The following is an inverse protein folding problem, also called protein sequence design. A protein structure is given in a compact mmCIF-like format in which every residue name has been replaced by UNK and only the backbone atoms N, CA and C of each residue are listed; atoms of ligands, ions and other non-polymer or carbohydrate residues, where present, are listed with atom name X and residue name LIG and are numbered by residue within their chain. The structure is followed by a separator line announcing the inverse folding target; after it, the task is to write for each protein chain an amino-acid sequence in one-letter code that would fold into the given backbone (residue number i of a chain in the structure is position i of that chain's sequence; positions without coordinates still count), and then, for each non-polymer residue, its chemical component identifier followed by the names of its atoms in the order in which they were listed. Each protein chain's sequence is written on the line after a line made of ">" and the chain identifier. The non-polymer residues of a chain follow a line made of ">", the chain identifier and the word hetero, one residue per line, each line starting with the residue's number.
data_IF_898823437571
#
_entry.id   IF_898823437571
#
_cell.length_a   1.000
_cell.length_b   1.000
_cell.length_c   1.000
_cell.angle_alpha   90.00
_cell.angle_beta   90.00
_cell.angle_gamma   90.00
#
_symmetry.space_group_name_H-M   'P 1'
#
loop_
_entity.id
_entity.type
_entity.pdbx_description
1 polymer ?
#
# COMPACT_ATOMS: atom_id res chain seq x y z
N UNK A 1 -3.37 8.48 -77.15
CA UNK A 1 -3.52 9.12 -75.73
C UNK A 1 -3.09 7.54 -74.46
N UNK A 2 -2.40 7.36 -73.97
CA UNK A 2 -2.13 6.18 -73.42
C UNK A 2 -2.11 6.33 -71.66
N UNK A 3 -3.12 5.39 -71.39
CA UNK A 3 -3.21 5.03 -70.13
C UNK A 3 -2.47 3.63 -69.44
N UNK A 4 -1.39 3.69 -68.45
CA UNK A 4 -0.92 2.21 -67.82
C UNK A 4 -0.96 2.41 -66.13
N UNK A 5 -1.48 1.34 -65.85
CA UNK A 5 -1.27 0.90 -64.35
C UNK A 5 -2.43 0.52 -64.01
N UNK A 6 -2.59 -0.37 -63.07
CA UNK A 6 -1.56 -1.13 -62.05
C UNK A 6 -1.47 -2.60 -61.76
N UNK A 7 -0.63 -3.51 -62.12
CA UNK A 7 -0.54 -4.73 -61.32
C UNK A 7 -0.04 -4.24 -59.71
N UNK A 8 -0.65 -4.91 -58.80
CA UNK A 8 -0.80 -5.03 -57.78
C UNK A 8 0.64 -6.17 -57.45
N UNK A 9 1.57 -6.09 -56.70
CA UNK A 9 2.25 -7.57 -56.46
C UNK A 9 2.18 -7.68 -54.88
N UNK A 10 1.64 -8.90 -55.06
CA UNK A 10 1.62 -9.96 -54.18
C UNK A 10 2.90 -9.68 -53.17
N UNK A 11 3.07 -9.55 -52.05
CA UNK A 11 4.46 -10.04 -51.63
C UNK A 11 4.44 -11.65 -51.56
N UNK A 12 5.44 -11.91 -51.86
CA UNK A 12 5.62 -13.81 -52.09
C UNK A 12 6.35 -13.47 -50.23
N UNK A 13 6.02 -14.72 -49.73
CA UNK A 13 6.68 -15.22 -48.75
C UNK A 13 7.62 -15.81 -49.11
N UNK A 14 8.97 -15.67 -48.76
CA UNK A 14 10.37 -16.08 -49.08
C UNK A 14 9.99 -17.29 -48.11
N UNK A 15 10.06 -18.27 -48.50
CA UNK A 15 10.40 -19.44 -47.91
C UNK A 15 11.66 -19.62 -47.72
N UNK A 16 12.17 -19.63 -46.88
CA UNK A 16 13.65 -19.55 -46.51
C UNK A 16 14.28 -21.33 -46.52
N UNK A 17 14.84 -21.64 -47.41
CA UNK A 17 15.29 -22.97 -47.97
C UNK A 17 16.73 -23.04 -46.82
N UNK A 18 16.42 -23.55 -45.06
CA UNK A 18 17.42 -23.90 -44.12
C UNK A 18 18.07 -25.19 -45.11
N UNK A 19 19.19 -24.89 -45.86
CA UNK A 19 20.02 -26.06 -46.72
C UNK A 19 21.63 -25.86 -46.16
N UNK A 20 21.64 -25.92 -44.85
CA UNK A 20 23.13 -25.85 -44.55
C UNK A 20 23.17 -27.18 -43.32
N UNK A 21 23.90 -28.00 -42.56
CA UNK A 21 24.19 -28.57 -41.42
C UNK A 21 23.63 -27.82 -39.98
N UNK A 22 24.22 -26.80 -39.95
CA UNK A 22 24.44 -25.35 -38.86
C UNK A 22 24.06 -23.93 -39.37
N UNK A 23 23.45 -23.79 -38.38
CA UNK A 23 23.05 -22.01 -38.21
C UNK A 23 23.82 -21.29 -38.50
N UNK A 24 25.39 -21.51 -38.36
CA UNK A 24 26.47 -20.46 -39.08
C UNK A 24 27.02 -21.09 -40.75
N UNK A 25 26.35 -22.17 -40.66
CA UNK A 25 26.55 -22.02 -42.58
C UNK A 25 25.10 -21.26 -43.53
N UNK A 26 23.91 -21.65 -42.52
CA UNK A 26 23.10 -20.67 -42.97
C UNK A 26 23.56 -18.87 -43.12
N UNK A 27 24.07 -18.59 -41.92
CA UNK A 27 24.93 -16.60 -41.74
C UNK A 27 25.88 -16.75 -43.05
N UNK A 28 26.82 -17.88 -42.72
CA UNK A 28 27.61 -17.58 -43.66
C UNK A 28 27.00 -17.18 -45.16
N UNK A 29 26.01 -18.28 -45.32
CA UNK A 29 25.47 -18.52 -47.25
C UNK A 29 25.28 -16.72 -46.99
N UNK A 30 23.88 -16.61 -46.06
CA UNK A 30 23.58 -15.30 -46.23
C UNK A 30 24.58 -14.34 -46.90
N UNK A 31 25.52 -13.87 -45.65
CA UNK A 31 26.44 -13.14 -46.20
C UNK A 31 26.95 -13.10 -47.17
N UNK A 32 27.16 -14.28 -47.56
CA UNK A 32 27.54 -14.16 -48.93
C UNK A 32 26.81 -13.45 -50.47
N UNK A 33 25.36 -14.27 -49.86
CA UNK A 33 24.43 -13.47 -50.30
C UNK A 33 23.55 -12.00 -50.52
N UNK A 34 23.83 -11.73 -49.27
CA UNK A 34 23.33 -10.36 -49.22
C UNK A 34 23.94 -9.45 -48.98
N UNK A 35 25.84 -9.61 -48.29
CA UNK A 35 26.77 -8.81 -47.91
C UNK A 35 26.39 -8.93 -46.42
N UNK A 36 27.32 -8.73 -45.22
CA UNK A 36 27.37 -8.29 -44.06
C UNK A 36 26.30 -7.38 -43.51
N UNK A 37 26.68 -6.18 -44.07
CA UNK A 37 25.93 -4.65 -43.29
C UNK A 37 23.98 -5.31 -43.32
N UNK A 38 24.06 -5.83 -44.40
CA UNK A 38 22.31 -6.21 -44.88
C UNK A 38 21.91 -7.52 -43.98
N UNK A 39 22.81 -8.00 -43.55
CA UNK A 39 22.07 -9.62 -42.56
C UNK A 39 22.39 -9.24 -41.08
N UNK A 40 23.56 -8.05 -40.98
CA UNK A 40 23.42 -7.33 -39.26
C UNK A 40 22.10 -6.80 -39.40
N UNK A 41 21.86 -5.47 -40.22
CA UNK A 41 20.48 -5.47 -40.16
C UNK A 41 19.21 -5.97 -40.30
N UNK A 42 19.22 -7.11 -40.86
CA UNK A 42 17.77 -7.91 -41.00
C UNK A 42 17.94 -8.43 -39.43
N UNK A 43 19.11 -8.75 -38.88
CA UNK A 43 19.31 -9.59 -37.61
C UNK A 43 19.02 -8.93 -36.39
N UNK A 44 19.46 -7.47 -36.60
CA UNK A 44 18.84 -6.50 -35.53
C UNK A 44 17.24 -6.36 -35.68
N UNK A 45 16.82 -6.13 -36.81
CA UNK A 45 15.82 -5.74 -37.22
C UNK A 45 14.49 -6.92 -36.50
N UNK A 46 15.34 -8.44 -36.78
CA UNK A 46 14.24 -9.69 -36.32
C UNK A 46 14.48 -9.61 -34.65
N UNK A 47 15.51 -9.32 -34.02
CA UNK A 47 16.14 -9.26 -32.61
C UNK A 47 15.67 -8.11 -31.96
N UNK A 48 14.78 -7.54 -32.11
CA UNK A 48 14.43 -6.07 -31.73
C UNK A 48 13.70 -6.70 -30.46
N UNK A 49 13.63 -6.72 -29.13
CA UNK A 49 13.47 -7.07 -27.80
C UNK A 49 11.77 -6.54 -28.34
N UNK A 50 10.67 -7.49 -28.45
CA UNK A 50 8.97 -6.91 -28.11
C UNK A 50 8.84 -6.69 -26.50
N UNK A 51 8.38 -5.29 -26.91
CA UNK A 51 8.50 -4.59 -25.92
C UNK A 51 7.62 -5.43 -24.62
N UNK A 52 7.66 -5.68 -23.69
CA UNK A 52 7.20 -6.51 -23.01
C UNK A 52 5.86 -5.51 -22.14
N UNK A 53 4.98 -6.71 -21.98
CA UNK A 53 3.47 -6.08 -21.57
C UNK A 53 3.34 -5.55 -20.13
N UNK A 54 2.58 -4.04 -20.43
CA UNK A 54 3.15 -2.52 -19.17
C UNK A 54 2.33 -4.04 -18.14
N UNK A 55 2.83 -3.66 -16.99
CA UNK A 55 2.42 -3.98 -15.77
C UNK A 55 1.28 -3.78 -15.21
N UNK A 56 0.39 -4.53 -15.06
CA UNK A 56 -0.92 -4.92 -14.58
C UNK A 56 -1.35 -4.35 -13.46
N UNK A 57 -1.66 -3.00 -12.76
CA UNK A 57 -1.72 -2.29 -11.79
C UNK A 57 -2.98 -2.90 -11.08
N UNK A 58 -2.87 -3.80 -10.45
CA UNK A 58 -3.74 -4.87 -9.99
C UNK A 58 -3.78 -3.94 -7.81
N UNK A 59 -2.59 -2.98 -7.90
CA UNK A 59 -2.91 -2.45 -6.43
C UNK A 59 -3.91 -1.47 -6.10
N UNK A 60 -4.36 -0.53 -6.73
CA UNK A 60 -5.29 0.29 -6.81
C UNK A 60 -6.94 -0.54 -6.35
N UNK A 61 -6.71 -1.41 -7.04
CA UNK A 61 -7.72 -2.48 -6.75
C UNK A 61 -8.06 -3.09 -5.55
N UNK A 62 -6.99 -3.38 -4.89
CA UNK A 62 -6.99 -4.24 -4.10
C UNK A 62 -6.68 -3.01 -2.44
N UNK A 63 -6.70 -1.86 -2.51
CA UNK A 63 -6.74 -0.77 -1.80
C UNK A 63 -8.06 -1.15 -0.80
N UNK A 64 -8.80 -1.28 -1.05
CA UNK A 64 -10.54 -1.09 -0.10
C UNK A 64 -10.02 -2.98 0.73
N UNK A 65 -9.37 -3.76 0.29
CA UNK A 65 -9.60 -4.86 1.18
C UNK A 65 -7.80 -4.42 2.29
N UNK A 66 -7.13 -4.48 1.63
CA UNK A 66 -6.00 -3.51 2.72
C UNK A 66 -6.04 -2.40 3.80
N UNK A 67 -7.59 -1.78 2.84
CA UNK A 67 -7.87 -0.66 4.13
C UNK A 67 -8.66 -1.36 5.41
N UNK A 68 -9.60 -2.51 5.17
CA UNK A 68 -10.48 -3.03 5.82
C UNK A 68 -9.21 -4.43 6.57
N UNK A 69 -8.60 -4.65 5.90
CA UNK A 69 -7.45 -5.46 6.72
C UNK A 69 -6.74 -5.07 8.08
N UNK A 70 -6.30 -3.88 7.37
CA UNK A 70 -5.78 -2.80 8.27
C UNK A 70 -6.20 -1.91 9.62
N UNK A 71 -7.72 -1.81 9.44
CA UNK A 71 -8.56 -1.27 10.21
C UNK A 71 -8.97 -2.64 11.60
N UNK A 72 -8.96 -3.76 10.93
CA UNK A 72 -9.12 -5.03 11.82
C UNK A 72 -7.91 -5.39 12.69
N UNK A 73 -6.80 -4.90 11.92
CA UNK A 73 -5.62 -5.12 12.52
C UNK A 73 -5.01 -4.04 14.11
N UNK A 74 -5.85 -3.28 13.27
CA UNK A 74 -5.71 -1.71 14.18
C UNK A 74 -6.87 -1.86 15.94
N UNK A 75 -7.50 -2.73 15.61
CA UNK A 75 -9.00 -3.30 16.40
C UNK A 75 -8.14 -4.80 16.83
N UNK A 76 -6.55 -4.70 17.10
CA UNK A 76 -6.89 -5.86 17.78
C UNK A 76 -6.94 -7.62 17.33
N UNK A 77 -8.15 -7.57 15.92
CA UNK A 77 -8.36 -8.84 15.01
C UNK A 77 -6.92 -9.39 14.35
N UNK A 78 -7.17 -10.22 13.72
CA UNK A 78 -6.53 -11.02 12.69
C UNK A 78 -6.30 -10.73 11.55
N UNK A 79 -6.41 -9.78 10.45
CA UNK A 79 -7.19 -10.12 9.40
C UNK A 79 -6.25 -11.55 8.11
N UNK A 80 -5.47 -11.78 8.56
CA UNK A 80 -4.99 -12.91 7.86
C UNK A 80 -5.83 -13.97 7.87
N UNK A 81 -6.17 -14.58 9.17
CA UNK A 81 -7.34 -15.26 9.67
C UNK A 81 -9.12 -14.81 9.05
N UNK A 82 -9.23 -13.81 9.66
CA UNK A 82 -10.33 -13.25 8.97
C UNK A 82 -10.95 -13.85 7.53
N UNK A 83 -9.70 -13.63 6.48
CA UNK A 83 -9.72 -13.19 5.43
C UNK A 83 -8.35 -14.44 4.73
N UNK A 84 -8.97 -15.03 3.84
CA UNK A 84 -7.54 -15.60 3.07
C UNK A 84 -6.82 -15.01 1.68
N UNK A 85 -5.50 -15.42 0.97
CA UNK A 85 -5.59 -14.89 0.22
C UNK A 85 -5.67 -15.41 -1.18
N UNK A 86 -6.42 -16.42 -0.96
CA UNK A 86 -7.33 -17.04 -1.72
C UNK A 86 -8.41 -16.31 -1.90
N UNK A 87 -9.33 -16.32 -0.71
CA UNK A 87 -10.74 -15.46 -0.88
C UNK A 87 -10.63 -14.34 -1.69
N UNK A 88 -9.42 -13.25 -1.77
CA UNK A 88 -9.25 -12.17 -1.66
C UNK A 88 -8.97 -12.32 -3.69
N UNK A 89 -7.98 -13.20 -3.95
CA UNK A 89 -8.01 -13.70 -4.95
C UNK A 89 -8.87 -13.88 -6.19
N UNK A 90 -9.93 -14.96 -5.24
CA UNK A 90 -10.77 -15.13 -6.14
C UNK A 90 -12.30 -14.09 -6.22
N UNK A 91 -12.44 -13.50 -5.14
CA UNK A 91 -13.78 -12.05 -5.10
C UNK A 91 -12.74 -10.69 -6.32
N UNK A 92 -11.34 -11.04 -6.42
CA UNK A 92 -10.66 -9.96 -7.10
C UNK A 92 -10.91 -10.67 -9.15
N UNK A 93 -10.42 -12.01 -9.05
CA UNK A 93 -10.79 -12.55 -10.47
C UNK A 93 -12.69 -12.50 -10.94
N UNK A 94 -13.36 -12.69 -10.23
CA UNK A 94 -14.52 -12.53 -10.09
C UNK A 94 -15.14 -10.86 -10.70
N UNK A 95 -14.77 -10.06 -9.95
CA UNK A 95 -14.80 -8.92 -10.85
C UNK A 95 -14.00 -8.27 -12.04
N UNK A 96 -12.96 -8.90 -12.05
CA UNK A 96 -12.27 -8.62 -13.30
C UNK A 96 -11.87 -9.76 -14.10
N UNK A 97 -12.85 -10.11 -14.77
CA UNK A 97 -12.73 -11.53 -15.76
C UNK A 97 -12.09 -11.38 -16.86
N UNK A 98 -10.57 -11.17 -16.69
CA UNK A 98 -9.49 -10.97 -17.66
C UNK A 98 -9.69 -12.33 -18.79
N UNK A 99 -8.61 -12.47 -19.40
CA UNK A 99 -7.98 -13.66 -19.77
C UNK A 99 -8.20 -15.09 -20.22
N UNK A 100 -8.12 -14.96 -18.39
CA UNK A 100 -8.36 -16.31 -18.00
C UNK A 100 -8.59 -16.11 -16.50
N UNK A 101 -9.60 -16.53 -15.73
CA UNK A 101 -10.05 -16.43 -13.87
C UNK A 101 -8.94 -17.11 -12.89
N UNK A 102 -8.41 -18.55 -13.47
CA UNK A 102 -7.24 -19.18 -12.83
C UNK A 102 -5.77 -18.20 -13.49
N UNK A 103 -5.77 -18.09 -13.79
CA UNK A 103 -4.54 -16.92 -14.63
C UNK A 103 -4.66 -15.63 -13.31
N UNK A 104 -5.13 -14.98 -13.34
CA UNK A 104 -5.93 -14.16 -12.42
C UNK A 104 -5.82 -14.23 -11.04
N UNK A 105 -6.45 -15.26 -10.36
CA UNK A 105 -6.10 -15.80 -9.22
C UNK A 105 -5.05 -16.12 -8.94
N UNK A 106 -4.02 -16.46 -9.54
CA UNK A 106 -2.92 -17.53 -9.09
C UNK A 106 -1.65 -15.86 -9.38
N UNK A 107 -2.05 -14.96 -10.55
CA UNK A 107 -1.21 -13.85 -10.38
C UNK A 107 -1.82 -12.85 -9.04
N UNK A 108 -2.69 -12.65 -8.60
CA UNK A 108 -3.26 -11.84 -7.36
C UNK A 108 -2.68 -12.55 -6.03
N UNK A 109 -2.88 -14.15 -5.99
CA UNK A 109 -2.48 -14.62 -4.47
C UNK A 109 -0.89 -14.45 -4.76
N UNK A 110 0.17 -14.89 -5.50
CA UNK A 110 1.42 -14.65 -5.46
C UNK A 110 1.96 -12.87 -5.12
N UNK A 111 0.92 -11.94 -5.89
CA UNK A 111 1.13 -10.61 -5.31
C UNK A 111 1.13 -10.53 -4.13
N UNK A 112 -0.19 -11.32 -3.23
CA UNK A 112 -1.12 -10.98 -1.86
C UNK A 112 0.20 -11.39 -0.91
N UNK A 113 0.69 -13.10 -1.43
CA UNK A 113 1.45 -13.77 -0.77
C UNK A 113 3.08 -12.99 -0.01
N UNK A 114 3.85 -12.10 -0.91
CA UNK A 114 4.47 -11.60 -1.52
C UNK A 114 4.16 -9.99 -0.50
N UNK A 115 3.29 -9.16 -0.42
CA UNK A 115 3.44 -8.27 -0.27
C UNK A 115 1.81 -7.80 1.10
N UNK A 116 1.17 -9.13 1.36
CA UNK A 116 -0.35 -8.00 1.77
C UNK A 116 0.46 -7.51 3.22
N UNK A 117 0.65 -8.34 4.03
CA UNK A 117 1.47 -8.34 5.20
C UNK A 117 1.78 -6.98 5.86
N UNK A 118 3.11 -6.77 4.96
CA UNK A 118 3.41 -5.09 4.52
C UNK A 118 2.94 -4.02 4.28
N UNK A 119 2.00 -4.17 3.24
CA UNK A 119 1.30 -3.45 3.07
C UNK A 119 0.16 -3.16 3.59
N UNK A 120 -0.70 -4.03 4.54
CA UNK A 120 -1.43 -3.72 5.51
C UNK A 120 -1.07 -3.29 6.51
N UNK A 121 0.42 -3.30 7.30
CA UNK A 121 1.43 -2.59 8.14
C UNK A 121 1.28 -0.82 8.36
N UNK A 122 1.30 -1.01 6.56
CA UNK A 122 1.85 0.62 5.84
C UNK A 122 0.38 1.36 5.83
N UNK A 123 -0.96 0.55 5.63
CA UNK A 123 -1.82 1.11 5.57
C UNK A 123 -2.44 1.35 7.04
N UNK A 124 -2.00 0.48 7.85
CA UNK A 124 -2.38 0.77 9.71
C UNK A 124 -1.91 1.72 10.01
N UNK A 125 -0.31 1.97 9.95
CA UNK A 125 0.33 3.11 10.02
C UNK A 125 -0.21 4.36 9.46
N UNK A 126 -0.58 4.66 8.40
CA UNK A 126 -1.17 5.88 7.97
C UNK A 126 -2.87 5.99 8.70
N UNK A 127 -3.61 5.03 9.06
CA UNK A 127 -4.86 5.48 9.63
C UNK A 127 -4.63 5.39 10.66
N UNK A 128 -3.65 5.01 11.62
CA UNK A 128 -3.94 5.40 12.99
C UNK A 128 -3.38 6.46 13.28
N UNK A 129 -2.64 7.35 12.58
CA UNK A 129 -2.23 8.51 13.10
C UNK A 129 -3.59 9.43 13.26
N UNK A 130 -4.30 9.23 12.78
CA UNK A 130 -5.77 10.42 12.31
C UNK A 130 -6.70 10.21 13.67
N UNK A 131 -7.22 8.11 13.01
CA UNK A 131 -8.09 8.09 13.51
C UNK A 131 -8.30 7.04 14.76
N UNK A 132 -7.07 6.28 14.85
CA UNK A 132 -6.97 5.28 16.23
C UNK A 132 -5.70 6.20 17.45
N UNK A 133 -5.95 5.02 18.28
CA UNK A 133 -5.20 5.90 19.69
C UNK A 133 -3.62 6.07 19.40
N UNK A 134 -3.01 6.74 20.17
CA UNK A 134 -1.31 7.14 19.58
C UNK A 134 -0.70 5.45 20.21
N UNK A 135 -1.18 4.81 21.06
CA UNK A 135 -0.88 3.35 21.32
C UNK A 135 -1.25 2.60 19.62
N UNK A 136 -2.12 2.69 19.44
CA UNK A 136 -2.12 1.83 18.30
C UNK A 136 -0.87 2.10 17.08
N UNK A 137 -1.25 3.61 17.11
CA UNK A 137 0.09 3.89 16.01
C UNK A 137 1.30 3.52 16.06
N UNK A 138 1.73 3.68 17.57
CA UNK A 138 3.11 3.44 17.98
C UNK A 138 3.40 1.35 17.69
N UNK A 139 2.38 1.03 17.99
CA UNK A 139 2.25 -0.87 17.82
C UNK A 139 2.37 -1.08 16.30
N UNK A 140 1.65 -0.50 15.01
CA UNK A 140 1.76 -0.37 13.96
C UNK A 140 3.32 0.06 13.27
N UNK A 141 3.59 1.03 13.76
CA UNK A 141 5.62 1.14 13.45
C UNK A 141 6.26 0.80 14.27
N UNK A 142 5.95 0.05 15.31
CA UNK A 142 6.91 -1.00 15.82
C UNK A 142 6.75 -2.60 15.08
N UNK A 143 5.58 -2.82 14.37
CA UNK A 143 5.34 -3.92 14.03
C UNK A 143 6.27 -3.85 12.51
N UNK A 144 5.71 -3.03 12.00
CA UNK A 144 6.10 -2.23 10.56
C UNK A 144 8.05 -2.70 10.26
N UNK A 145 9.10 -1.87 11.89
CA UNK A 145 10.23 -2.08 12.10
C UNK A 145 10.27 -3.51 12.18
N UNK A 146 9.61 -4.38 12.77
CA UNK A 146 9.79 -5.86 13.05
C UNK A 146 9.82 -6.72 11.30
N UNK A 147 9.12 -6.05 10.35
CA UNK A 147 8.72 -6.64 9.03
C UNK A 147 9.89 -6.13 8.37
N UNK A 148 10.24 -5.01 8.09
CA UNK A 148 10.93 -3.91 7.21
C UNK A 148 12.02 -2.78 8.39
N UNK A 149 13.04 -3.50 8.07
CA UNK A 149 13.83 -2.72 8.95
C UNK A 149 14.77 -1.73 8.53
N UNK A 150 13.53 -0.81 7.48
CA UNK A 150 14.23 0.57 7.10
C UNK A 150 14.11 1.77 7.85
N UNK A 151 15.25 2.35 7.58
CA UNK A 151 15.27 3.64 8.50
C UNK A 151 14.72 4.55 9.12
N UNK A 152 13.64 4.80 7.53
CA UNK A 152 12.44 5.78 7.77
C UNK A 152 10.93 5.54 8.82
N UNK A 153 11.66 3.70 8.77
CA UNK A 153 10.22 3.74 10.33
C UNK A 153 10.45 3.66 11.83
N UNK A 154 12.54 3.17 11.78
CA UNK A 154 12.71 3.82 12.95
C UNK A 154 12.70 5.10 13.06
N UNK A 155 12.82 6.22 12.14
CA UNK A 155 12.90 7.35 12.50
C UNK A 155 11.25 7.96 13.10
N UNK A 156 10.30 7.51 12.05
CA UNK A 156 9.08 7.62 12.46
C UNK A 156 8.63 7.03 13.77
N UNK A 157 9.14 6.19 14.05
CA UNK A 157 8.57 5.43 15.80
C UNK A 157 9.50 6.28 16.66
N UNK A 158 10.62 7.01 16.42
CA UNK A 158 11.58 7.90 17.19
C UNK A 158 10.95 8.79 17.30
N UNK A 159 10.34 9.61 16.13
CA UNK A 159 9.42 10.90 16.20
C UNK A 159 8.53 11.04 17.30
N UNK A 160 7.42 9.45 16.71
CA UNK A 160 6.33 9.50 17.55
C UNK A 160 6.62 9.33 18.92
N UNK A 161 7.72 8.61 19.62
CA UNK A 161 8.20 8.75 20.89
C UNK A 161 8.59 10.31 21.57
N UNK A 162 9.08 10.49 20.65
CA UNK A 162 9.96 11.97 20.96
C UNK A 162 8.43 13.10 21.07
N UNK A 163 7.14 13.09 20.15
CA UNK A 163 6.00 14.04 20.42
C UNK A 163 5.83 14.01 21.81
N UNK A 164 5.57 12.30 22.05
CA UNK A 164 4.90 11.70 23.36
C UNK A 164 5.62 12.72 24.43
N UNK A 165 6.62 12.53 24.20
CA UNK A 165 7.71 12.93 25.30
C UNK A 165 7.18 14.35 25.67
N UNK A 166 7.48 15.15 24.74
CA UNK A 166 7.13 16.67 24.38
C UNK A 166 6.02 17.23 24.82
N UNK A 167 4.63 16.27 24.55
CA UNK A 167 3.60 16.68 25.09
C UNK A 167 3.77 16.45 26.53
N UNK A 168 4.38 15.48 27.33
CA UNK A 168 4.35 14.93 28.57
C UNK A 168 4.87 16.21 28.93
N UNK A 169 5.68 16.72 28.75
CA UNK A 169 6.85 18.02 29.15
C UNK A 169 5.72 19.05 29.66
N UNK A 170 5.04 19.16 28.42
CA UNK A 170 3.99 20.77 28.11
C UNK A 170 3.05 20.29 28.99
N UNK A 171 2.06 19.29 29.13
CA UNK A 171 1.08 19.01 29.89
C UNK A 171 0.92 18.54 31.56
N UNK A 172 2.25 17.91 31.55
CA UNK A 172 2.50 17.27 33.11
C UNK A 172 1.77 15.85 33.19
N UNK A 173 1.43 15.60 32.01
CA UNK A 173 0.76 13.88 31.91
C UNK A 173 0.52 13.68 30.30
N UNK A 174 0.61 12.14 30.91
CA UNK A 174 0.68 11.45 29.92
C UNK A 174 -0.61 11.67 28.66
N UNK A 175 -0.79 11.71 26.82
CA UNK A 175 -1.83 11.62 26.47
C UNK A 175 -2.83 10.80 27.06
N UNK A 176 -3.96 11.39 26.95
CA UNK A 176 -5.05 10.11 27.39
C UNK A 176 -4.64 8.63 25.88
N UNK A 177 -5.69 7.52 26.37
CA UNK A 177 -5.31 6.68 25.57
C UNK A 177 -6.28 6.69 23.94
N UNK A 178 -7.15 7.39 24.50
CA UNK A 178 -8.10 8.21 23.38
C UNK A 178 -7.80 9.30 22.43
N UNK A 179 -6.74 9.88 22.92
CA UNK A 179 -6.26 10.54 21.86
C UNK A 179 -5.31 10.01 20.44
N UNK A 180 -5.66 10.26 19.66
CA UNK A 180 -4.50 10.14 18.42
C UNK A 180 -2.87 10.58 18.27
N UNK A 181 -2.84 10.28 17.24
CA UNK A 181 -1.38 11.05 17.15
C UNK A 181 -0.87 12.49 16.69
N UNK A 182 -2.31 12.24 16.05
CA UNK A 182 -2.40 13.67 15.41
C UNK A 182 -2.62 14.22 16.53
N UNK A 183 -3.71 14.17 17.57
CA UNK A 183 -3.83 15.37 18.87
C UNK A 183 -2.97 15.67 19.78
N UNK A 184 -1.52 14.07 19.65
CA UNK A 184 -0.92 14.55 20.74
C UNK A 184 0.09 15.31 19.95
N UNK A 185 0.75 15.11 18.91
CA UNK A 185 1.44 16.28 17.90
C UNK A 185 1.11 17.84 18.30
N UNK A 186 -0.33 18.02 17.64
CA UNK A 186 -0.66 19.36 17.87
C UNK A 186 -0.79 19.88 19.58
N UNK A 187 -0.97 19.09 20.77
CA UNK A 187 -0.60 19.21 21.99
C UNK A 187 0.54 19.56 22.43
N UNK A 188 1.74 18.74 21.51
CA UNK A 188 2.84 18.74 22.08
C UNK A 188 3.79 19.97 21.17
N UNK A 189 2.90 20.78 19.65
CA UNK A 189 3.34 22.01 19.46
C UNK A 189 2.98 22.93 20.66
N UNK A 190 1.80 23.07 20.59
CA UNK A 190 1.04 24.27 21.67
C UNK A 190 1.49 24.29 22.72
N UNK A 191 2.65 25.27 23.38
CA UNK A 191 3.18 24.96 24.94
C UNK A 191 1.72 25.67 25.58
N UNK A 192 2.03 24.91 26.99
CA UNK A 192 1.33 25.22 28.13
C UNK A 192 0.89 26.75 28.34
N UNK A 193 1.44 27.56 28.10
CA UNK A 193 2.07 28.75 28.23
C UNK A 193 0.82 29.97 27.97
N UNK A 194 -0.31 29.38 27.84
CA UNK A 194 -1.98 30.29 27.73
C UNK A 194 -2.63 29.10 27.92
N UNK A 195 -3.40 28.74 29.23
CA UNK A 195 -4.73 28.66 29.90
C UNK A 195 -4.21 29.47 30.71
N UNK A 196 -5.66 30.82 30.54
CA UNK A 196 -5.40 31.86 31.83
C UNK A 196 -6.64 30.78 32.86
N UNK A 197 -6.33 30.35 34.20
CA UNK A 197 -6.80 30.24 35.17
C UNK A 197 -8.09 30.97 35.32
N UNK A 198 -9.00 31.01 33.94
CA UNK A 198 -10.07 32.04 33.98
C UNK A 198 -11.19 31.71 33.52
N UNK A 199 -12.16 30.09 33.72
CA UNK A 199 -12.84 30.41 33.23
C UNK A 199 -13.59 28.71 34.47
N UNK A 200 -13.47 28.74 35.47
CA UNK A 200 -14.37 28.03 36.36
C UNK A 200 -15.52 29.06 36.85
N UNK A 201 -16.81 28.87 36.80
CA UNK A 201 -17.62 29.47 37.24
C UNK A 201 -18.08 29.53 38.70
N UNK A 202 -17.79 30.26 39.82
CA UNK A 202 -18.10 30.27 41.18
C UNK A 202 -19.81 29.66 41.03
N UNK A 203 -19.89 28.36 40.86
CA UNK A 203 -21.16 27.95 41.70
C UNK A 203 -20.74 26.55 41.82
N UNK A 204 -20.75 25.56 43.05
CA UNK A 204 -21.23 24.55 44.28
C UNK A 204 -21.18 24.71 45.16
N UNK A 205 -20.62 25.94 46.12
CA UNK A 205 -20.63 26.21 47.78
C UNK A 205 -21.42 25.69 48.54
N UNK A 206 -22.76 25.88 47.89
CA UNK A 206 -23.81 26.39 48.62
C UNK A 206 -25.10 24.62 48.84
N UNK A 207 -24.94 23.73 47.99
CA UNK A 207 -26.57 23.01 47.31
C UNK A 207 -26.30 21.35 48.05
N UNK A 208 -25.66 21.35 49.38
CA UNK A 208 -25.75 19.93 49.67
C UNK A 208 -25.61 19.91 51.38
N UNK A 209 -26.04 20.78 51.60
CA UNK A 209 -25.94 20.72 53.77
C UNK A 209 -28.04 20.91 54.37
N UNK A 210 -28.91 21.26 53.26
CA UNK A 210 -30.23 21.33 53.61
C UNK A 210 -31.17 20.34 53.12
N UNK A 211 -30.84 19.28 53.31
CA UNK A 211 -31.72 17.99 52.65
C UNK A 211 -31.76 17.05 53.76
N UNK A 212 -31.95 16.94 54.62
CA UNK A 212 -32.68 16.06 55.52
C UNK A 212 -33.43 16.57 56.69
N UNK A 213 -34.93 16.28 56.82
CA UNK A 213 -35.68 16.85 58.06
C UNK A 213 -35.37 15.71 59.19
N UNK A 214 -35.49 16.31 60.10
CA UNK A 214 -35.87 15.57 61.35
C UNK A 214 -36.72 14.23 61.91
N UNK A 215 -36.20 13.09 62.09
CA UNK A 215 -36.76 12.37 62.47
C UNK A 215 -36.38 12.58 64.18
N UNK A 216 -37.71 12.81 64.72
CA UNK A 216 -37.76 12.59 66.15
C UNK A 216 -38.58 11.05 66.28
N UNK A 217 -37.52 10.61 67.59
CA UNK A 217 -38.49 9.27 68.20
C UNK A 217 -38.12 9.32 69.49
N UNK A 218 -39.15 9.79 70.45
CA UNK A 218 -39.67 9.65 71.71
C UNK A 218 -39.33 7.93 71.78
N UNK A 219 -38.79 7.86 73.24
CA UNK A 219 -39.09 6.94 74.38
C UNK A 219 -37.59 6.98 75.35
#
# INVERSE_FOLDING_TARGET
>A
MSKIGSNQKTPMRATYDLAGPTVEDDVQRLISRYGREAVKAAIKSQAKPKKGRKAEQDWPELKDVLEADARLWLEGGDPFTARTNYSIAKAFADRNPGHSHPGTMKRITRKLLQRRIWMTLVTAENLSRDAYSHLAHLRALERLMEKDPRPIWDASLADAKACIASYHSKHGRMPRSEMTMRDVEEGARVSATMIPEAILPPSLGDKLMSAFPIVGTHQ
#
